data_IF_710172729065
#
_entry.id   IF_710172729065
#
_cell.length_a   1.000
_cell.length_b   1.000
_cell.length_c   1.000
_cell.angle_alpha   90.00
_cell.angle_beta   90.00
_cell.angle_gamma   90.00
#
_symmetry.space_group_name_H-M   'P 1'
#
loop_
_entity.id
_entity.type
_entity.pdbx_description
1 polymer ?
#
# COMPACT_ATOMS: atom_id res chain seq x y z
N UNK A 1 -16.23 16.40 -5.28
CA UNK A 1 -15.48 14.76 -5.26
C UNK A 1 -14.95 14.21 -3.91
N UNK A 2 -14.99 14.19 -2.97
CA UNK A 2 -14.42 13.36 -2.09
C UNK A 2 -15.69 12.76 -1.05
N UNK A 3 -16.90 11.90 -1.63
CA UNK A 3 -17.80 11.38 -0.59
C UNK A 3 -17.27 10.64 0.18
N UNK A 4 -16.18 9.51 -0.36
CA UNK A 4 -15.41 8.76 1.09
C UNK A 4 -13.64 8.89 0.67
N UNK A 5 -12.93 8.10 1.41
CA UNK A 5 -11.85 7.90 1.20
C UNK A 5 -11.49 6.28 1.22
N UNK A 6 -11.46 5.79 0.94
CA UNK A 6 -11.51 4.07 0.47
C UNK A 6 -10.04 4.07 1.42
N UNK A 7 -9.55 4.80 1.59
CA UNK A 7 -7.98 4.76 2.12
C UNK A 7 -8.44 4.03 3.73
N UNK A 8 -9.15 4.86 4.40
CA UNK A 8 -9.63 3.77 5.88
C UNK A 8 -10.12 2.71 5.74
N UNK A 9 -10.63 2.37 4.52
CA UNK A 9 -11.04 0.81 4.39
C UNK A 9 -9.70 -0.08 4.40
N UNK A 10 -8.50 0.55 3.85
CA UNK A 10 -7.37 -0.46 3.40
C UNK A 10 -7.05 -0.62 4.71
N UNK A 11 -6.91 0.73 5.81
CA UNK A 11 -6.36 0.42 7.03
C UNK A 11 -6.97 -0.24 8.13
N UNK A 12 -8.38 -0.61 8.03
CA UNK A 12 -8.58 -1.72 8.20
C UNK A 12 -8.40 -3.16 8.47
N UNK A 13 -8.48 -3.27 7.34
CA UNK A 13 -7.65 -4.76 6.44
C UNK A 13 -6.54 -5.40 6.41
N UNK A 14 -5.57 -4.22 6.32
CA UNK A 14 -4.39 -4.22 6.21
C UNK A 14 -3.47 -3.62 7.49
N UNK A 15 -2.75 -4.71 7.56
CA UNK A 15 -1.14 -4.34 8.29
C UNK A 15 0.12 -4.36 7.68
N UNK A 16 0.71 -3.19 8.00
CA UNK A 16 2.22 -3.00 7.01
C UNK A 16 2.99 -3.49 8.07
N UNK A 17 4.92 -4.45 7.62
CA UNK A 17 5.04 -4.73 8.46
C UNK A 17 5.99 -3.47 9.53
N UNK A 18 6.44 -4.35 10.68
CA UNK A 18 7.38 -3.30 11.58
C UNK A 18 8.81 -2.40 10.82
N UNK A 19 9.40 -2.83 9.84
CA UNK A 19 10.23 -1.99 9.53
C UNK A 19 9.72 -0.73 8.19
N UNK A 20 7.83 -0.87 8.03
CA UNK A 20 7.99 0.32 7.05
C UNK A 20 7.48 1.52 8.08
N UNK A 21 7.78 2.87 7.49
CA UNK A 21 8.22 4.22 7.80
C UNK A 21 6.53 4.66 7.09
N UNK A 22 6.41 5.52 8.46
CA UNK A 22 5.22 6.43 8.33
C UNK A 22 4.78 6.78 6.75
N UNK A 23 5.71 7.54 6.43
CA UNK A 23 6.13 7.44 4.90
C UNK A 23 5.73 6.42 3.51
N UNK A 24 5.60 5.23 3.92
CA UNK A 24 5.65 4.30 3.53
C UNK A 24 4.44 3.83 3.71
N UNK A 25 3.85 3.69 4.71
CA UNK A 25 2.26 3.57 5.19
C UNK A 25 1.41 4.61 4.60
N UNK A 26 1.41 5.65 4.60
CA UNK A 26 1.05 6.97 3.49
C UNK A 26 0.71 6.80 2.39
N UNK A 27 1.86 6.48 1.80
CA UNK A 27 1.92 6.71 0.05
C UNK A 27 1.24 5.13 -0.34
N UNK A 28 1.21 3.75 0.47
CA UNK A 28 0.96 2.38 0.20
C UNK A 28 -0.94 2.72 0.22
N UNK A 29 -1.18 3.23 1.27
CA UNK A 29 -2.97 3.73 1.59
C UNK A 29 -3.54 4.42 0.03
N UNK A 30 -2.69 5.43 0.07
CA UNK A 30 -3.08 6.49 -1.28
C UNK A 30 -3.15 5.62 -2.68
N UNK A 31 -2.19 4.27 -2.60
CA UNK A 31 -1.97 3.89 -4.20
C UNK A 31 -3.08 2.93 -3.82
N UNK A 32 -3.18 2.30 -2.63
CA UNK A 32 -3.88 0.73 -2.37
C UNK A 32 -5.57 1.56 -2.60
N UNK A 33 -6.08 2.75 -1.81
CA UNK A 33 -7.18 3.13 -2.19
C UNK A 33 -7.70 3.58 -3.46
N UNK A 34 -6.40 4.54 -4.18
CA UNK A 34 -7.19 5.02 -5.50
C UNK A 34 -7.23 3.57 -6.06
N UNK A 35 -6.30 2.69 -6.46
CA UNK A 35 -6.63 2.01 -7.18
C UNK A 35 -7.99 1.14 -6.97
N UNK A 36 -8.34 0.92 -5.40
CA UNK A 36 -9.30 0.41 -5.31
C UNK A 36 -10.69 1.26 -6.05
N UNK A 37 -10.32 2.56 -6.13
CA UNK A 37 -11.85 3.26 -6.77
C UNK A 37 -11.36 3.15 -7.74
N UNK A 38 -10.47 2.91 -8.96
CA UNK A 38 -10.46 2.89 -10.12
C UNK A 38 -11.24 1.10 -10.56
N UNK A 39 -10.94 0.02 -10.24
CA UNK A 39 -11.07 -1.24 -10.25
C UNK A 39 -12.33 -1.74 -9.66
N UNK A 40 -12.91 -1.18 -8.66
CA UNK A 40 -13.65 -0.85 -7.82
C UNK A 40 -14.83 -0.24 -7.59
N UNK A 41 -15.44 0.53 -8.24
CA UNK A 41 -16.09 2.15 -8.49
C UNK A 41 -17.41 2.04 -7.21
N UNK A 42 -17.85 0.22 -7.52
CA UNK A 42 -19.14 0.09 -6.72
C UNK A 42 -18.88 -0.62 -5.56
N UNK A 43 -17.31 -0.24 -4.73
CA UNK A 43 -17.05 -0.91 -3.64
C UNK A 43 -17.31 -2.42 -3.15
N UNK A 44 -17.33 -3.20 -4.43
CA UNK A 44 -17.90 -4.60 -4.18
C UNK A 44 -16.51 -5.24 -4.54
N UNK A 45 -15.79 -5.69 -3.63
CA UNK A 45 -14.74 -6.67 -4.07
C UNK A 45 -14.36 -7.86 -3.09
N UNK A 46 -13.95 -9.00 -3.03
CA UNK A 46 -13.43 -9.90 -2.17
C UNK A 46 -12.09 -9.95 -1.70
N UNK A 47 -12.02 -10.89 -0.94
CA UNK A 47 -10.71 -10.93 -0.38
C UNK A 47 -8.85 -10.83 -1.73
N UNK A 48 -9.59 -11.84 -2.42
CA UNK A 48 -8.11 -11.98 -3.74
C UNK A 48 -7.99 -10.76 -4.22
N UNK A 49 -8.91 -9.86 -4.97
CA UNK A 49 -9.52 -9.08 -5.55
C UNK A 49 -8.18 -7.87 -4.08
N UNK A 50 -8.87 -7.78 -3.37
CA UNK A 50 -8.28 -6.93 -1.82
C UNK A 50 -6.85 -7.43 -2.28
N UNK A 51 -6.55 -8.85 -2.37
CA UNK A 51 -5.36 -9.03 -2.11
C UNK A 51 -4.56 -8.40 -3.46
N UNK A 52 -4.62 -8.62 -4.34
CA UNK A 52 -3.94 -8.33 -5.54
C UNK A 52 -4.00 -6.54 -5.70
N UNK A 53 -5.00 -6.12 -4.97
CA UNK A 53 -4.57 -4.08 -5.19
C UNK A 53 -3.55 -4.07 -4.22
N UNK A 54 -3.07 -4.63 -3.07
CA UNK A 54 -2.42 -4.36 -1.70
C UNK A 54 -1.10 -4.92 -2.66
N UNK A 55 -0.82 -6.46 -3.35
CA UNK A 55 -0.02 -6.65 -3.58
C UNK A 55 0.85 -5.64 -4.67
N UNK A 56 0.04 -5.01 -5.83
CA UNK A 56 0.52 -3.99 -6.37
C UNK A 56 0.75 -2.82 -6.17
N UNK A 57 -0.15 -2.46 -4.74
CA UNK A 57 0.37 -0.82 -3.85
C UNK A 57 1.82 -1.01 -3.37
N UNK A 58 1.65 -2.49 -2.80
CA UNK A 58 3.03 -3.02 -1.83
C UNK A 58 4.52 -2.32 -2.72
N UNK A 59 4.09 -3.72 -4.21
CA UNK A 59 5.16 -3.61 -5.15
C UNK A 59 6.08 -2.28 -5.47
N UNK A 60 4.58 -1.34 -5.62
CA UNK A 60 5.16 0.51 -6.38
C UNK A 60 5.79 0.98 -5.54
N UNK A 61 5.64 0.93 -3.68
CA UNK A 61 6.65 1.67 -2.96
C UNK A 61 7.44 0.59 -2.59
N UNK A 62 7.59 -0.27 -3.29
CA UNK A 62 9.09 -0.82 -2.88
C UNK A 62 9.91 -0.69 -4.03
N UNK A 63 9.20 -0.42 -4.99
CA UNK A 63 10.27 0.27 -6.31
C UNK A 63 10.83 1.63 -5.63
N UNK A 64 10.13 2.42 -5.45
CA UNK A 64 10.69 3.90 -4.54
C UNK A 64 12.02 2.95 -3.40
N UNK A 65 11.53 2.35 -2.60
CA UNK A 65 12.20 2.06 -1.74
C UNK A 65 13.76 1.73 -2.20
N UNK A 66 13.80 0.89 -3.17
CA UNK A 66 14.99 0.05 -4.10
C UNK A 66 15.54 1.38 -4.65
N UNK A 67 14.74 2.09 -4.83
CA UNK A 67 15.90 3.48 -5.89
C UNK A 67 16.09 4.37 -4.96
N UNK A 68 15.51 4.41 -3.94
CA UNK A 68 16.18 5.78 -2.81
C UNK A 68 17.28 4.92 -2.16
N UNK A 69 17.44 3.57 -2.04
CA UNK A 69 18.59 2.68 -1.37
C UNK A 69 19.74 2.80 -1.93
N UNK A 70 19.30 2.98 -3.65
CA UNK A 70 20.68 3.41 -4.97
C UNK A 70 21.09 4.21 -4.89
N UNK A 71 20.43 5.86 -4.55
CA UNK A 71 20.60 6.93 -4.41
C UNK A 71 21.61 7.26 -3.09
N UNK A 72 21.17 6.73 -1.97
CA UNK A 72 21.96 6.82 -0.61
C UNK A 72 21.21 5.63 0.05
N UNK A 73 22.56 4.77 0.34
CA UNK A 73 22.25 3.19 0.99
C UNK A 73 22.09 4.17 2.92
N UNK A 74 22.93 4.88 2.49
CA UNK A 74 22.85 5.24 4.05
C UNK A 74 22.07 5.87 5.37
N UNK A 75 21.19 6.41 4.47
CA UNK A 75 19.52 6.61 4.91
C UNK A 75 18.73 5.65 4.88
N UNK A 76 18.57 5.07 3.55
CA UNK A 76 17.50 3.65 3.19
C UNK A 76 18.38 2.68 3.03
N UNK A 77 18.25 1.87 3.88
CA UNK A 77 18.20 0.22 4.16
C UNK A 77 17.65 -0.47 2.83
N UNK A 78 17.87 -1.57 2.60
CA UNK A 78 17.46 -2.29 1.48
C UNK A 78 16.94 -3.59 2.46
N UNK A 79 15.53 -2.96 2.52
CA UNK A 79 14.35 -3.88 3.09
C UNK A 79 13.45 -3.87 2.99
N UNK A 80 12.85 -5.24 2.34
CA UNK A 80 11.26 -5.52 2.16
C UNK A 80 9.96 -5.24 2.74
N UNK A 81 9.34 -4.32 1.96
CA UNK A 81 7.61 -4.06 2.97
C UNK A 81 6.95 -5.58 2.75
N UNK A 82 6.63 -5.97 3.73
CA UNK A 82 5.43 -7.05 3.54
C UNK A 82 4.18 -6.38 3.85
N UNK A 83 3.15 -7.40 3.31
CA UNK A 83 1.63 -6.36 4.00
C UNK A 83 1.04 -7.67 4.39
N UNK A 84 0.60 -7.65 5.17
CA UNK A 84 -0.80 -8.80 5.69
C UNK A 84 -1.98 -8.42 5.77
N UNK A 85 -2.78 -9.26 5.16
CA UNK A 85 -4.26 -8.90 5.30
C UNK A 85 -5.01 -9.62 6.79
N UNK A 86 -5.37 -8.28 7.12
CA UNK A 86 -6.42 -8.97 8.77
C UNK A 86 -8.10 -9.15 8.46
N UNK A 87 -8.20 -10.49 8.67
CA UNK A 87 -9.45 -10.52 8.82
C UNK A 87 -10.26 -9.97 10.06
#
# INVERSE_FOLDING_TARGET
>A
MRKESLGSLVSQHVELSDNSKIRDEKSFKRVAGGLLKLLFPNKQFDNNELRLVIDMALEYRQRVRDWLHKIDPGEYPNEKLSARIVD
#
